data_IF_069587096505
#
_entry.id   IF_069587096505
#
_cell.length_a   1.000
_cell.length_b   1.000
_cell.length_c   1.000
_cell.angle_alpha   90.00
_cell.angle_beta   90.00
_cell.angle_gamma   90.00
#
_symmetry.space_group_name_H-M   'P 1'
#
loop_
_entity.id
_entity.type
_entity.pdbx_description
1 polymer ?
#
# COMPACT_ATOMS: atom_id res chain seq x y z
N UNK A 1 -4.22 -2.28 10.44
CA UNK A 1 -4.44 -1.22 9.37
C UNK A 1 -4.77 0.50 9.76
N UNK A 2 -4.57 1.27 9.23
CA UNK A 2 -4.28 2.75 9.64
C UNK A 2 -5.59 3.55 8.63
N UNK A 3 -5.71 4.71 9.00
CA UNK A 3 -6.20 5.77 8.00
C UNK A 3 -5.78 6.38 6.65
N UNK A 4 -4.56 6.08 6.84
CA UNK A 4 -3.78 5.91 5.67
C UNK A 4 -3.68 4.94 4.69
N UNK A 5 -3.54 3.82 5.10
CA UNK A 5 -4.66 2.88 3.94
C UNK A 5 -5.62 2.91 4.00
N UNK A 6 -6.64 3.22 4.57
CA UNK A 6 -7.94 3.18 4.10
C UNK A 6 -8.10 4.49 3.17
N UNK A 7 -7.71 5.60 3.17
CA UNK A 7 -7.86 6.80 2.42
C UNK A 7 -6.58 6.92 1.10
N UNK A 8 -5.99 6.17 0.93
CA UNK A 8 -4.49 5.53 0.03
C UNK A 8 -5.21 4.22 -0.87
N UNK A 9 -6.13 3.56 -0.47
CA UNK A 9 -6.24 1.56 -0.90
C UNK A 9 -7.47 1.68 -0.68
N UNK A 10 -8.64 0.92 0.43
CA UNK A 10 -9.08 0.36 0.80
C UNK A 10 -10.37 1.39 0.68
N UNK A 11 -10.73 2.65 0.77
CA UNK A 11 -11.92 3.07 -0.05
C UNK A 11 -12.30 2.94 -1.40
N UNK A 12 -11.36 2.80 -2.44
CA UNK A 12 -11.39 2.56 -3.75
C UNK A 12 -11.41 1.23 -3.69
N UNK A 13 -11.10 0.12 -2.98
CA UNK A 13 -11.38 -1.13 -3.23
C UNK A 13 -12.68 -1.32 -3.02
N UNK A 14 -13.15 -0.37 -2.07
CA UNK A 14 -14.03 -0.97 -1.26
C UNK A 14 -15.24 -0.53 -2.96
N UNK A 15 -15.12 0.17 -3.22
CA UNK A 15 -15.60 0.91 -4.81
C UNK A 15 -15.65 -0.48 -5.59
N UNK A 16 -14.54 -0.40 -6.17
CA UNK A 16 -14.01 -1.56 -7.27
C UNK A 16 -14.53 -3.08 -6.81
N UNK A 17 -14.96 -3.30 -5.77
CA UNK A 17 -15.27 -4.51 -5.63
C UNK A 17 -16.94 -4.89 -6.33
N UNK A 18 -17.36 -3.77 -6.70
CA UNK A 18 -19.19 -3.70 -7.20
C UNK A 18 -18.99 -3.57 -8.86
N UNK A 19 -17.34 -3.62 -9.51
CA UNK A 19 -17.80 -2.54 -10.54
C UNK A 19 -16.54 -3.81 -11.52
N UNK A 20 -15.74 -4.44 -10.62
CA UNK A 20 -14.96 -5.43 -10.90
C UNK A 20 -14.70 -6.85 -10.38
N UNK A 21 -14.46 -7.99 -11.43
CA UNK A 21 -13.86 -9.05 -10.49
C UNK A 21 -12.65 -8.87 -9.54
N UNK A 22 -12.41 -8.74 -8.54
CA UNK A 22 -11.86 -8.00 -7.72
C UNK A 22 -11.00 -9.04 -6.74
N UNK A 23 -9.44 -9.30 -6.87
CA UNK A 23 -8.47 -9.88 -6.36
C UNK A 23 -8.18 -9.29 -5.38
N UNK A 24 -8.14 -9.70 -3.64
CA UNK A 24 -7.10 -8.77 -2.75
C UNK A 24 -6.46 -10.05 -2.17
N UNK A 25 -4.87 -9.77 -2.82
CA UNK A 25 -4.00 -10.44 -1.91
C UNK A 25 -3.85 -10.31 -0.41
N UNK A 26 -2.94 -11.08 0.72
CA UNK A 26 -2.54 -10.79 1.83
C UNK A 26 -1.15 -11.33 1.52
N UNK A 27 0.33 -10.38 1.28
CA UNK A 27 1.19 -10.72 0.58
C UNK A 27 1.82 -11.37 2.05
N UNK A 28 1.59 -12.48 2.47
CA UNK A 28 2.61 -13.05 3.47
C UNK A 28 4.44 -13.69 2.79
N UNK A 29 4.16 -14.21 2.02
CA UNK A 29 5.88 -14.10 0.69
C UNK A 29 6.51 -13.34 1.10
N UNK A 30 5.95 -12.24 0.28
CA UNK A 30 6.13 -10.87 -0.08
C UNK A 30 6.78 -10.15 1.78
N UNK A 31 6.62 -10.24 2.67
CA UNK A 31 6.50 -9.85 3.99
C UNK A 31 7.48 -10.57 4.81
N UNK A 32 8.01 -11.98 4.39
CA UNK A 32 8.87 -12.24 5.08
C UNK A 32 10.24 -11.79 4.11
N UNK A 33 10.13 -11.51 3.04
CA UNK A 33 11.67 -10.67 2.13
C UNK A 33 12.32 -9.57 3.14
N UNK A 34 11.43 -8.92 4.41
CA UNK A 34 12.20 -8.07 4.99
C UNK A 34 11.69 -8.07 6.92
N UNK A 35 11.14 -9.55 6.89
CA UNK A 35 10.87 -9.92 7.86
C UNK A 35 10.77 -11.53 8.54
N UNK A 36 11.92 -12.01 7.69
CA UNK A 36 11.81 -13.78 7.67
C UNK A 36 12.65 -13.62 9.20
N UNK A 37 13.50 -13.17 9.66
CA UNK A 37 14.01 -13.61 11.56
C UNK A 37 12.36 -13.19 11.83
N UNK A 38 11.12 -12.65 12.10
CA UNK A 38 10.18 -12.65 12.80
C UNK A 38 8.49 -13.41 12.23
N UNK A 39 8.50 -14.13 11.58
CA UNK A 39 7.61 -14.91 10.82
C UNK A 39 6.51 -15.00 11.90
N UNK A 40 6.50 -15.20 13.36
CA UNK A 40 5.24 -14.84 13.92
C UNK A 40 4.26 -13.67 13.60
N UNK A 41 5.29 -12.43 13.47
CA UNK A 41 4.55 -11.10 12.89
C UNK A 41 4.17 -11.27 11.70
N UNK A 42 4.44 -11.90 11.03
CA UNK A 42 3.59 -11.76 8.95
C UNK A 42 2.77 -12.85 9.52
N UNK A 43 2.29 -13.90 10.36
CA UNK A 43 1.63 -14.78 10.84
C UNK A 43 0.04 -14.51 11.28
N UNK A 44 0.79 -13.75 12.60
CA UNK A 44 -0.35 -12.35 13.01
C UNK A 44 -1.09 -11.47 12.62
N UNK A 45 -0.27 -11.35 11.67
CA UNK A 45 -1.16 -10.16 10.96
C UNK A 45 -1.95 -10.25 9.77
N UNK A 46 -1.56 -11.92 8.93
CA UNK A 46 -2.53 -12.00 8.17
C UNK A 46 -4.19 -11.91 8.93
N UNK A 47 -4.50 -12.50 9.74
CA UNK A 47 -5.98 -12.25 10.57
C UNK A 47 -6.36 -10.86 10.67
N UNK A 48 -5.02 -9.96 11.30
CA UNK A 48 -5.14 -8.61 11.07
C UNK A 48 -6.14 -8.02 10.08
N UNK A 49 -5.02 -7.70 8.86
CA UNK A 49 -5.54 -7.61 7.74
C UNK A 49 -7.04 -8.08 7.25
N UNK A 50 -7.13 -9.60 7.59
CA UNK A 50 -8.14 -9.87 6.68
C UNK A 50 -9.56 -9.00 8.19
N UNK A 51 -9.16 -9.29 8.99
CA UNK A 51 -10.18 -8.41 9.55
C UNK A 51 -10.38 -6.57 9.49
N UNK A 52 -9.43 -6.05 9.12
CA UNK A 52 -9.52 -4.38 8.74
C UNK A 52 -9.82 -4.67 7.20
N UNK A 53 -9.68 -5.68 6.28
CA UNK A 53 -10.75 -5.71 5.06
C UNK A 53 -11.92 -5.64 5.35
N UNK A 54 -12.51 -6.67 6.20
CA UNK A 54 -13.81 -6.77 6.21
C UNK A 54 -14.39 -5.68 7.14
N UNK A 55 -13.90 -5.18 7.96
CA UNK A 55 -14.43 -3.70 8.84
C UNK A 55 -14.83 -3.15 7.91
N UNK A 56 -13.64 -2.50 6.89
CA UNK A 56 -14.05 -1.23 6.26
C UNK A 56 -15.24 -1.83 4.90
N UNK A 57 -15.76 -2.79 5.13
CA UNK A 57 -16.82 -3.59 3.67
C UNK A 57 -16.11 -4.02 2.85
N UNK A 58 -15.28 -4.65 2.38
CA UNK A 58 -14.91 -5.26 1.52
C UNK A 58 -15.43 -6.88 1.51
N UNK A 59 -16.71 -7.09 0.70
CA UNK A 59 -17.06 -8.37 0.92
C UNK A 59 -16.69 -9.84 0.24
N UNK A 60 -16.48 -10.35 1.30
CA UNK A 60 -15.87 -11.74 0.31
C UNK A 60 -17.00 -12.31 -0.73
N UNK A 61 -17.95 -12.30 -0.67
CA UNK A 61 -18.94 -12.80 -1.81
C UNK A 61 -18.89 -11.87 -3.18
N UNK A 62 -18.07 -10.97 -3.38
CA UNK A 62 -17.54 -10.02 -4.36
C UNK A 62 -16.55 -10.03 -4.57
N UNK A 63 -15.25 -10.02 -3.51
CA UNK A 63 -14.21 -10.16 -3.52
C UNK A 63 -13.60 -11.39 -3.51
N UNK A 64 -12.66 -12.46 -4.55
CA UNK A 64 -11.68 -13.18 -3.67
C UNK A 64 -10.56 -12.66 -3.24
N UNK A 65 -10.48 -12.86 -1.95
CA UNK A 65 -9.32 -12.77 -0.85
C UNK A 65 -8.39 -14.44 -0.46
N UNK A 66 -7.09 -14.20 -0.59
CA UNK A 66 -6.16 -15.39 -0.55
C UNK A 66 -4.88 -14.64 0.11
N UNK A 67 -4.67 -15.99 0.50
CA UNK A 67 -2.95 -15.75 0.83
C UNK A 67 -2.12 -16.35 -0.20
N UNK A 68 -1.10 -15.51 0.04
CA UNK A 68 -0.08 -16.11 -1.04
C UNK A 68 0.83 -17.20 -0.63
N UNK A 69 1.22 -17.36 0.33
CA UNK A 69 1.84 -18.63 0.82
C UNK A 69 0.13 -19.53 0.56
N UNK A 70 -0.33 -19.52 0.46
CA UNK A 70 -1.76 -21.14 0.35
C UNK A 70 -1.32 -21.41 -1.45
N UNK A 71 -1.12 -20.78 -2.29
CA UNK A 71 -0.63 -21.26 -3.84
C UNK A 71 0.49 -21.15 -4.25
N UNK A 72 0.99 -22.24 -4.25
CA UNK A 72 2.65 -22.28 -4.33
C UNK A 72 2.70 -22.28 -5.91
N UNK A 73 2.09 -22.48 -6.87
CA UNK A 73 2.16 -22.18 -8.06
C UNK A 73 2.52 -20.40 -8.27
N UNK A 74 2.61 -19.73 -7.52
CA UNK A 74 2.88 -18.21 -7.51
C UNK A 74 4.75 -18.05 -7.16
N UNK A 75 5.44 -19.13 -6.48
CA UNK A 75 6.76 -19.27 -6.15
C UNK A 75 7.18 -20.00 -7.35
N UNK A 76 6.52 -21.05 -7.87
CA UNK A 76 7.02 -21.43 -9.50
C UNK A 76 7.01 -20.84 -10.22
N UNK A 77 6.26 -19.86 -10.29
CA UNK A 77 5.96 -18.46 -11.54
C UNK A 77 7.03 -17.40 -11.13
N UNK A 78 7.49 -17.61 -10.11
CA UNK A 78 8.48 -16.16 -9.92
C UNK A 78 10.01 -16.80 -10.82
N UNK A 79 9.89 -18.20 -10.22
CA UNK A 79 11.30 -19.23 -10.74
C UNK A 79 11.45 -18.99 -11.81
N UNK A 80 10.60 -19.14 -13.14
CA UNK A 80 10.37 -18.83 -14.44
C UNK A 80 10.80 -17.11 -14.64
N UNK A 81 10.32 -16.58 -14.29
CA UNK A 81 10.33 -15.34 -14.16
C UNK A 81 11.54 -14.59 -13.66
N UNK A 82 12.14 -15.13 -13.25
CA UNK A 82 13.76 -14.63 -12.60
C UNK A 82 14.18 -15.11 -14.01
N UNK A 83 14.15 -16.04 -14.81
CA UNK A 83 14.97 -15.84 -16.11
C UNK A 83 14.74 -14.84 -17.36
N UNK A 84 13.77 -13.86 -17.15
CA UNK A 84 13.14 -12.86 -18.04
C UNK A 84 13.37 -11.43 -17.49
N UNK A 85 14.40 -11.39 -16.44
CA UNK A 85 15.10 -10.40 -15.85
C UNK A 85 16.38 -10.58 -15.77
N UNK A 86 17.11 -9.20 -15.58
CA UNK A 86 18.34 -9.44 -14.87
C UNK A 86 18.67 -8.73 -13.73
N UNK A 87 19.43 -9.11 -12.84
CA UNK A 87 19.83 -8.48 -11.82
C UNK A 87 19.87 -7.20 -11.49
N UNK A 88 20.50 -6.44 -12.59
CA UNK A 88 20.85 -5.37 -12.89
C UNK A 88 19.46 -4.41 -12.75
N UNK A 89 18.67 -4.90 -14.18
CA UNK A 89 17.35 -4.12 -14.10
C UNK A 89 16.40 -4.08 -12.80
N UNK A 90 16.24 -5.10 -12.06
CA UNK A 90 16.11 -5.71 -10.99
C UNK A 90 16.33 -4.23 -9.92
N UNK A 91 17.60 -3.90 -9.70
CA UNK A 91 18.25 -2.90 -8.34
C UNK A 91 18.22 -1.67 -9.47
N UNK A 92 18.14 -1.29 -10.44
CA UNK A 92 17.96 0.09 -11.11
C UNK A 92 16.47 0.64 -10.75
N UNK A 93 15.78 -0.58 -10.28
CA UNK A 93 13.90 -0.20 -9.86
C UNK A 93 13.94 1.13 -8.84
N UNK A 94 13.61 2.19 -8.87
CA UNK A 94 13.56 3.03 -8.14
C UNK A 94 12.84 2.74 -6.49
N UNK A 95 11.77 2.44 -6.74
CA UNK A 95 11.30 2.16 -5.40
C UNK A 95 11.54 1.29 -4.41
N UNK A 96 12.59 0.12 -5.27
CA UNK A 96 13.25 -0.61 -4.78
C UNK A 96 14.62 -0.22 -4.19
N UNK A 97 15.44 0.37 -4.58
CA UNK A 97 16.76 1.08 -4.55
C UNK A 97 16.16 2.37 -3.36
N UNK A 98 14.93 2.84 -3.02
CA UNK A 98 14.95 3.61 -1.83
C UNK A 98 14.05 2.64 -0.91
N UNK A 99 13.50 1.85 -0.75
CA UNK A 99 13.69 1.00 -0.19
C UNK A 99 14.79 0.08 1.04
N UNK A 100 15.60 -0.10 -0.24
CA UNK A 100 16.94 -0.93 0.33
C UNK A 100 17.62 0.95 1.16
N UNK A 101 17.24 1.39 0.87
CA UNK A 101 17.96 2.63 1.75
C UNK A 101 17.31 3.11 2.96
N UNK A 102 15.92 3.28 2.72
CA UNK A 102 15.43 3.31 3.65
C UNK A 102 15.92 1.74 4.99
N UNK A 103 15.88 0.89 4.55
CA UNK A 103 16.15 -0.28 5.65
C UNK A 103 17.46 -0.33 5.93
N UNK A 104 18.14 0.32 5.61
CA UNK A 104 19.90 0.41 5.85
C UNK A 104 20.48 -0.74 5.76
N UNK A 105 19.85 -1.32 4.21
CA UNK A 105 20.59 -2.33 3.88
C UNK A 105 21.92 -2.24 3.38
N UNK A 106 22.18 -1.11 2.98
CA UNK A 106 23.48 -1.20 2.08
C UNK A 106 23.54 -2.01 0.63
N UNK A 107 24.69 -2.52 0.87
CA UNK A 107 25.36 -3.66 0.03
C UNK A 107 24.39 -4.98 0.82
N UNK A 108 24.27 -5.60 1.97
CA UNK A 108 23.75 -6.55 2.13
C UNK A 108 22.33 -6.99 1.93
N UNK A 109 21.89 -6.83 0.70
CA UNK A 109 20.51 -7.00 0.40
C UNK A 109 20.13 -8.04 0.56
N UNK A 110 18.58 -8.72 1.44
CA UNK A 110 18.36 -10.16 0.96
C UNK A 110 17.93 -10.02 -0.33
N UNK A 111 18.00 -11.25 -0.91
CA UNK A 111 17.90 -11.96 -2.32
C UNK A 111 16.62 -11.73 -2.04
N UNK A 112 15.92 -12.51 -1.60
CA UNK A 112 14.30 -11.98 -1.70
C UNK A 112 14.12 -10.50 -1.80
N UNK A 113 14.58 -10.06 -1.02
CA UNK A 113 14.36 -8.41 -0.95
C UNK A 113 14.53 -7.79 -2.63
N UNK A 114 15.72 -7.99 -2.57
CA UNK A 114 15.99 -7.53 -4.17
C UNK A 114 14.96 -7.87 -4.86
N UNK A 115 14.45 -9.66 -4.83
CA UNK A 115 13.96 -10.23 -6.34
C UNK A 115 11.97 -9.88 -6.37
N UNK A 116 11.71 -9.40 -4.73
CA UNK A 116 10.44 -8.78 -4.83
C UNK A 116 9.60 -8.26 -5.76
N UNK A 117 9.98 -7.47 -6.44
CA UNK A 117 9.36 -6.85 -7.84
C UNK A 117 9.09 -8.27 -9.40
N UNK A 118 10.05 -8.98 -9.18
CA UNK A 118 9.41 -10.26 -9.92
C UNK A 118 8.41 -11.22 -9.59
N UNK A 119 8.43 -11.57 -7.83
CA UNK A 119 7.33 -12.75 -7.47
C UNK A 119 5.95 -11.66 -7.68
N UNK A 120 5.99 -10.24 -7.46
CA UNK A 120 4.99 -9.48 -7.50
C UNK A 120 4.15 -9.60 -9.07
N UNK A 121 5.72 -9.36 -9.67
CA UNK A 121 4.54 -9.31 -11.64
C UNK A 121 4.31 -11.04 -11.65
N UNK A 122 4.46 -11.95 -10.91
CA UNK A 122 4.18 -13.61 -10.47
C UNK A 122 2.41 -13.50 -9.69
N UNK A 123 2.45 -12.76 -8.80
CA UNK A 123 1.23 -12.06 -8.02
C UNK A 123 0.69 -11.53 -8.91
N UNK A 124 0.63 -10.72 -9.56
CA UNK A 124 -0.79 -10.21 -11.10
C UNK A 124 -0.88 -10.81 -12.08
N UNK A 125 0.00 -11.89 -12.70
CA UNK A 125 -0.37 -12.45 -14.11
C UNK A 125 -0.90 -13.84 -13.81
N UNK A 126 -0.63 -14.68 -12.27
CA UNK A 126 -1.02 -15.64 -11.36
C UNK A 126 -2.58 -15.23 -11.85
N UNK A 127 -3.40 -14.23 -11.00
CA UNK A 127 -4.68 -14.03 -11.60
C UNK A 127 -5.19 -13.38 -12.66
N UNK A 128 -4.13 -13.22 -13.77
CA UNK A 128 -4.61 -11.96 -14.80
C UNK A 128 -5.05 -11.00 -14.73
N UNK A 129 -4.51 -10.61 -13.45
CA UNK A 129 -4.95 -9.14 -13.91
C UNK A 129 -4.51 -7.83 -14.89
N UNK A 130 -5.74 -7.65 -15.38
CA UNK A 130 -5.60 -6.07 -16.60
C UNK A 130 -5.43 -5.48 -15.97
N UNK A 131 -5.97 -5.02 -14.53
CA UNK A 131 -5.92 -3.92 -13.80
C UNK A 131 -5.13 -3.74 -12.85
N UNK A 132 -4.62 -2.86 -12.12
CA UNK A 132 -3.60 -3.03 -10.45
C UNK A 132 -4.01 -1.69 -9.92
N UNK A 133 -4.43 -1.69 -9.18
CA UNK A 133 -4.66 -0.33 -8.05
C UNK A 133 -3.19 0.10 -7.14
N UNK A 134 -2.48 1.11 -7.85
CA UNK A 134 -1.36 1.04 -7.03
C UNK A 134 -1.24 2.56 -6.91
N UNK A 135 -0.11 3.13 -5.80
CA UNK A 135 -0.01 4.27 -5.80
C UNK A 135 1.54 4.66 -7.05
N UNK A 136 1.79 6.17 -6.50
CA UNK A 136 3.01 6.43 -7.98
C UNK A 136 4.32 6.17 -7.53
N UNK A 137 4.68 5.77 -6.40
CA UNK A 137 5.96 5.00 -5.92
C UNK A 137 5.87 3.55 -6.49
N UNK A 138 4.51 3.08 -7.18
CA UNK A 138 4.30 1.49 -7.26
C UNK A 138 4.47 1.22 -8.99
N UNK A 139 4.42 2.81 -9.71
CA UNK A 139 4.30 2.12 -10.96
C UNK A 139 5.70 1.88 -11.55
N UNK A 140 6.70 2.21 -10.94
CA UNK A 140 7.86 1.21 -10.87
C UNK A 140 7.98 -0.63 -11.44
N UNK A 141 7.26 -0.65 -10.31
CA UNK A 141 6.64 -2.36 -10.37
C UNK A 141 5.99 -2.85 -11.57
N UNK A 142 4.57 -2.06 -11.64
CA UNK A 142 4.13 -2.70 -12.66
C UNK A 142 4.77 -2.39 -14.39
N UNK A 143 5.39 -1.32 -14.49
CA UNK A 143 6.40 -1.53 -15.89
C UNK A 143 7.48 -3.15 -15.79
N UNK A 144 7.53 -2.95 -14.70
CA UNK A 144 8.56 -4.32 -14.95
C UNK A 144 8.08 -5.05 -14.70
N UNK A 145 6.37 -5.46 -14.83
CA UNK A 145 6.01 -6.70 -14.43
C UNK A 145 5.42 -6.69 -15.89
N UNK A 146 5.33 -5.62 -16.46
CA UNK A 146 4.57 -6.10 -18.20
C UNK A 146 5.65 -5.73 -18.78
N UNK A 147 7.21 -5.64 -18.68
CA UNK A 147 8.66 -5.89 -18.85
C UNK A 147 8.88 -7.50 -19.51
N UNK A 148 8.33 -8.19 -18.32
CA UNK A 148 7.97 -9.71 -17.86
C UNK A 148 7.34 -10.49 -18.69
N UNK A 149 5.95 -9.41 -18.47
CA UNK A 149 4.99 -10.18 -19.41
C UNK A 149 5.44 -10.14 -20.78
N UNK A 150 5.66 -9.26 -21.73
CA UNK A 150 5.69 -8.85 -23.05
C UNK A 150 7.50 -9.52 -23.14
N UNK A 151 8.25 -10.19 -22.61
CA UNK A 151 9.07 -10.83 -22.70
C UNK A 151 8.88 -12.43 -22.60
N UNK A 152 8.45 -12.96 -21.77
CA UNK A 152 7.55 -14.01 -21.51
C UNK A 152 6.72 -14.69 -23.00
N UNK A 153 5.71 -13.26 -22.98
CA UNK A 153 4.59 -13.82 -24.61
C UNK A 153 5.49 -13.82 -25.78
N UNK A 154 6.94 -13.08 -25.83
CA UNK A 154 7.69 -13.38 -26.74
C UNK A 154 8.17 -14.31 -27.25
N UNK A 155 8.58 -15.11 -26.07
CA UNK A 155 9.43 -16.54 -26.12
C UNK A 155 8.71 -17.97 -26.52
N UNK A 156 7.26 -17.33 -25.34
CA UNK A 156 6.41 -18.66 -25.48
C UNK A 156 5.16 -18.64 -25.82
N UNK A 157 4.62 -17.52 -26.49
CA UNK A 157 3.38 -17.39 -27.38
C UNK A 157 2.17 -16.71 -26.33
N UNK A 158 1.27 -15.86 -27.03
CA UNK A 158 0.66 -14.96 -25.91
C UNK A 158 -0.09 -15.51 -24.84
N UNK A 159 0.17 -15.67 -23.76
CA UNK A 159 -0.12 -16.13 -22.49
C UNK A 159 -0.87 -15.41 -21.10
N UNK A 160 -0.13 -14.32 -20.86
CA UNK A 160 -0.17 -13.34 -20.16
C UNK A 160 -0.78 -11.98 -20.85
N UNK A 161 -1.66 -11.37 -19.65
CA UNK A 161 -2.08 -9.49 -19.91
C UNK A 161 -1.36 -8.71 -19.43
N UNK A 162 -0.82 -7.93 -20.33
CA UNK A 162 -0.15 -6.75 -19.77
C UNK A 162 -1.15 -6.11 -18.90
N UNK A 163 -0.30 -6.15 -17.55
CA UNK A 163 -1.39 -4.95 -16.59
C UNK A 163 -1.79 -3.18 -16.94
N UNK A 164 -2.68 -2.91 -16.42
CA UNK A 164 -2.35 -1.40 -16.80
C UNK A 164 -2.79 -1.29 -15.08
N UNK A 165 -1.91 0.02 -14.64
CA UNK A 165 -1.91 0.62 -13.66
C UNK A 165 -2.87 1.87 -13.22
N UNK A 166 -4.18 1.56 -12.14
CA UNK A 166 -4.79 2.46 -11.66
C UNK A 166 -4.51 3.36 -10.53
N UNK A 167 -3.90 4.52 -10.88
CA UNK A 167 -3.47 5.36 -9.70
C UNK A 167 -4.25 5.99 -9.19
N UNK A 168 -4.77 5.95 -7.59
CA UNK A 168 -5.69 6.66 -7.06
C UNK A 168 -5.63 8.07 -7.05
N UNK A 169 -6.62 9.05 -7.38
CA UNK A 169 -6.41 10.11 -7.12
C UNK A 169 -5.91 11.29 -5.54
N UNK A 170 -5.88 10.46 -4.60
CA UNK A 170 -6.23 11.39 -3.36
C UNK A 170 -4.54 11.08 -2.40
N UNK A 171 -4.18 12.41 -2.60
CA UNK A 171 -2.80 13.04 -2.03
C UNK A 171 -2.51 11.99 -0.80
N UNK A 172 -1.47 11.74 -0.17
CA UNK A 172 -1.03 10.76 1.02
C UNK A 172 -1.61 11.83 2.09
N UNK A 173 -2.47 10.95 3.07
CA UNK A 173 -2.91 11.88 4.38
C UNK A 173 -1.68 12.03 5.07
N UNK A 174 -1.50 12.87 5.64
CA UNK A 174 -0.46 13.06 6.90
C UNK A 174 -0.36 12.24 7.94
N UNK A 175 0.80 12.30 8.44
CA UNK A 175 0.65 11.44 10.23
C UNK A 175 0.14 12.68 11.38
N UNK A 176 -0.77 12.48 12.21
CA UNK A 176 -0.79 13.31 13.08
C UNK A 176 0.19 14.32 13.94
N UNK A 177 1.58 13.71 13.64
CA UNK A 177 2.60 15.11 13.95
C UNK A 177 2.42 16.02 12.74
N UNK A 178 2.12 15.90 11.78
CA UNK A 178 2.51 16.65 10.22
C UNK A 178 3.70 16.04 9.19
N UNK A 179 4.29 14.79 9.65
CA UNK A 179 4.92 14.35 8.78
C UNK A 179 4.64 13.47 7.60
N UNK A 180 5.05 14.22 6.78
CA UNK A 180 4.38 12.97 5.05
C UNK A 180 4.00 11.62 5.58
N UNK A 181 5.28 11.13 5.93
CA UNK A 181 5.28 9.73 6.02
C UNK A 181 4.86 9.36 7.70
N UNK A 182 4.31 8.40 7.66
CA UNK A 182 3.02 7.62 8.81
C UNK A 182 3.38 6.33 9.08
N UNK A 183 3.34 5.62 9.82
CA UNK A 183 3.18 4.06 10.61
C UNK A 183 3.44 3.39 11.83
N UNK A 184 3.07 2.29 11.94
CA UNK A 184 3.13 2.15 13.49
C UNK A 184 4.62 2.63 14.08
N UNK A 185 5.91 2.25 13.38
CA UNK A 185 6.85 2.64 13.72
C UNK A 185 7.37 3.93 14.46
N UNK A 186 6.54 4.95 13.96
CA UNK A 186 6.47 6.39 14.41
C UNK A 186 5.49 6.55 15.09
N UNK A 187 4.65 6.00 15.33
CA UNK A 187 3.52 6.18 16.41
C UNK A 187 2.75 7.61 15.96
N UNK A 188 2.88 8.11 14.94
CA UNK A 188 1.51 8.95 14.47
C UNK A 188 0.71 8.49 13.61
N UNK A 189 -0.07 7.57 13.54
CA UNK A 189 -1.02 6.66 13.08
C UNK A 189 -2.10 6.68 13.45
N UNK A 190 -3.61 6.87 13.02
CA UNK A 190 -4.71 6.52 13.37
C UNK A 190 -5.21 5.25 12.70
N UNK A 191 -5.34 4.24 13.74
CA UNK A 191 -5.63 2.65 13.77
C UNK A 191 -6.76 2.51 13.01
N UNK A 192 -7.74 1.62 12.22
CA UNK A 192 -8.96 1.19 12.31
C UNK A 192 -9.71 0.74 13.16
N UNK A 193 -8.88 0.12 14.30
CA UNK A 193 -9.43 -0.84 15.64
C UNK A 193 -9.13 0.07 16.77
N UNK A 194 -8.56 1.16 16.43
CA UNK A 194 -8.79 2.29 17.72
C UNK A 194 -9.87 2.74 18.69
N UNK A 195 -9.97 2.49 19.71
CA UNK A 195 -11.20 2.59 20.55
C UNK A 195 -11.49 4.10 20.28
N UNK A 196 -13.02 4.73 20.66
CA UNK A 196 -13.05 6.22 20.61
C UNK A 196 -12.19 6.90 21.74
N UNK A 197 -12.38 6.46 22.67
CA UNK A 197 -11.23 6.96 23.40
C UNK A 197 -10.18 7.49 22.69
N UNK A 198 -8.97 6.82 22.27
CA UNK A 198 -7.69 6.47 21.86
C UNK A 198 -8.06 7.65 20.18
N UNK A 199 -9.11 7.15 19.82
CA UNK A 199 -9.40 8.24 18.92
C UNK A 199 -9.41 9.64 18.95
N UNK A 200 -9.78 9.65 19.79
CA UNK A 200 -10.07 11.04 20.45
C UNK A 200 -8.93 11.58 21.18
N UNK A 201 -7.77 11.44 21.81
CA UNK A 201 -6.98 11.21 22.38
C UNK A 201 -5.59 11.82 21.00
N UNK A 202 -5.54 11.13 20.06
CA UNK A 202 -5.16 11.16 19.01
C UNK A 202 -5.25 12.21 18.13
N UNK A 203 -6.62 12.36 18.03
CA UNK A 203 -7.03 13.85 17.06
C UNK A 203 -6.67 15.26 17.92
N UNK A 204 -6.92 15.47 19.24
CA UNK A 204 -6.86 15.86 20.13
C UNK A 204 -4.94 16.59 20.34
N UNK A 205 -4.39 15.27 20.04
CA UNK A 205 -2.99 15.32 19.65
C UNK A 205 -2.40 15.88 18.53
N UNK A 206 -3.17 16.51 17.35
CA UNK A 206 -2.72 16.55 15.84
C UNK A 206 -1.79 17.93 15.78
N UNK A 207 -0.67 17.98 15.30
CA UNK A 207 -0.35 18.92 15.05
C UNK A 207 -1.11 19.91 14.29
N UNK A 208 -0.98 21.01 14.72
CA UNK A 208 -1.17 22.56 14.17
C UNK A 208 -1.03 23.51 13.67
N UNK A 209 -0.60 24.42 14.04
CA UNK A 209 0.12 25.44 13.32
C UNK A 209 0.51 25.89 14.91
N UNK A 210 2.43 26.15 14.99
CA UNK A 210 3.32 26.39 16.19
C UNK A 210 2.94 27.67 15.87
N UNK A 211 2.88 28.46 15.12
CA UNK A 211 2.20 30.07 15.69
C UNK A 211 1.19 30.53 16.05
N UNK A 212 0.01 29.75 16.07
CA UNK A 212 -1.11 29.62 16.73
C UNK A 212 -1.17 29.36 17.87
N UNK A 213 -0.98 30.63 18.67
CA UNK A 213 -0.80 30.07 20.46
C UNK A 213 -1.71 30.22 21.25
N UNK A 214 -2.86 31.23 20.71
CA UNK A 214 -4.14 31.19 21.57
C UNK A 214 -5.16 31.28 19.87
N UNK A 215 -6.17 30.34 20.88
CA UNK A 215 -7.49 30.72 19.67
C UNK A 215 -8.16 31.51 19.09
N UNK A 216 -7.96 32.35 19.49
CA UNK A 216 -8.13 34.32 18.56
C UNK A 216 -6.69 34.32 17.71
N UNK A 217 -5.50 33.92 17.92
CA UNK A 217 -4.15 34.33 16.81
C UNK A 217 -4.75 33.34 15.48
N UNK A 218 -4.52 34.29 14.27
CA UNK A 218 -4.68 33.53 12.90
C UNK A 218 -3.77 32.75 13.03
N UNK A 219 -4.63 31.57 12.65
CA UNK A 219 -3.58 30.18 12.02
C UNK A 219 -3.16 29.75 10.48
N UNK A 220 -2.46 29.41 10.28
CA UNK A 220 -2.46 28.72 8.65
C UNK A 220 -2.94 27.29 8.67
N UNK A 221 -3.75 26.94 7.45
CA UNK A 221 -4.57 26.04 6.98
C UNK A 221 -3.46 24.90 5.88
N UNK A 222 -2.93 25.91 5.40
CA UNK A 222 -2.11 25.28 4.64
C UNK A 222 -0.40 24.10 5.54
N UNK A 223 -0.39 23.11 4.82
CA UNK A 223 0.45 22.04 5.80
C UNK A 223 0.28 21.64 6.95
N UNK A 224 -1.48 22.18 7.47
CA UNK A 224 -1.81 21.82 8.63
C UNK A 224 -2.84 20.46 8.67
N UNK A 225 -2.24 19.01 9.16
CA UNK A 225 -2.92 17.60 9.12
C UNK A 225 -4.15 18.22 9.25
N UNK A 226 -4.59 18.92 10.76
CA UNK A 226 -6.19 18.72 11.12
C UNK A 226 -7.31 19.30 10.16
N UNK A 227 -6.91 20.42 9.18
CA UNK A 227 -7.41 20.25 7.99
C UNK A 227 -7.45 19.39 6.66
N UNK A 228 -6.70 18.99 6.43
CA UNK A 228 -6.66 18.11 5.44
C UNK A 228 -7.53 16.66 5.87
N UNK A 229 -7.37 16.58 7.42
CA UNK A 229 -8.08 15.52 7.83
C UNK A 229 -9.55 15.86 7.88
N UNK A 230 -9.92 17.27 7.90
CA UNK A 230 -11.48 17.66 7.52
C UNK A 230 -11.53 17.35 5.80
N UNK A 231 -10.66 17.78 5.36
CA UNK A 231 -10.91 18.11 3.81
C UNK A 231 -11.10 16.18 2.99
N UNK A 232 -11.00 15.16 3.93
CA UNK A 232 -10.69 14.14 3.44
C UNK A 232 -12.18 13.47 4.15
N UNK A 233 -12.17 13.61 5.46
CA UNK A 233 -13.31 12.85 6.43
C UNK A 233 -15.17 13.52 6.42
N UNK A 234 -14.45 14.82 6.63
CA UNK A 234 -15.66 15.41 6.61
C UNK A 234 -16.76 15.53 5.18
N UNK A 235 -17.67 15.03 5.32
CA UNK A 235 -18.74 15.47 4.60
C UNK A 235 -19.28 16.75 4.49
N UNK A 236 -19.57 17.99 5.08
CA UNK A 236 -20.15 19.22 4.93
C UNK A 236 -19.01 19.91 4.53
N UNK A 237 -18.51 20.09 3.31
CA UNK A 237 -17.95 20.96 2.49
C UNK A 237 -17.88 22.63 2.36
N UNK A 238 -19.19 22.78 3.48
CA UNK A 238 -19.41 24.44 3.60
C UNK A 238 -18.78 24.43 4.85
N UNK A 239 -19.03 23.51 5.77
CA UNK A 239 -18.20 23.78 7.33
C UNK A 239 -16.73 23.78 7.04
N UNK A 240 -16.58 22.77 6.01
CA UNK A 240 -14.77 22.61 6.10
C UNK A 240 -14.41 23.63 5.55
N UNK A 241 -15.19 25.12 4.77
CA UNK A 241 -14.64 26.07 4.11
C UNK A 241 -14.77 27.34 5.24
N UNK A 242 -15.93 27.27 6.13
CA UNK A 242 -16.21 28.28 7.25
C UNK A 242 -15.23 28.00 8.10
N UNK A 243 -14.28 26.83 8.58
CA UNK A 243 -13.52 26.69 9.32
C UNK A 243 -11.86 27.12 8.77
N UNK A 244 -11.67 27.14 7.66
CA UNK A 244 -11.02 27.79 7.44
C UNK A 244 -10.43 29.19 6.87
#
# INVERSE_FOLDING_TARGET
>A
MHLGHYVGSLKNRVKLQDSYDQYVMIADVQALTDNFEHPEKVRASIREVLLDYLAVGIDPKKTTIFIQSLIPEIAELTIYYLNLVTLERVLRNPTVKDEIKQKGFGHNIPAGFAMYPVSQAADITFVNANLVPVGEDQLPMIEQTREIVRKFNSLYGEVFVEPEALVGEVKRLPGIDGNEKRGKSLGNAIYLSDSEEELKKKVMSIYTDPNRIHPTDPGKVEENPVFTYHDVFNPNKGEVADLK
#
